data_IF_983120877074
#
_entry.id   IF_983120877074
#
_cell.length_a   1.000
_cell.length_b   1.000
_cell.length_c   1.000
_cell.angle_alpha   90.00
_cell.angle_beta   90.00
_cell.angle_gamma   90.00
#
_symmetry.space_group_name_H-M   'P 1'
#
loop_
_entity.id
_entity.type
_entity.pdbx_description
1 polymer ?
#
# COMPACT_ATOMS: atom_id res chain seq x y z
N UNK A 1 -12.03 -14.79 7.99
CA UNK A 1 -12.43 -14.37 9.33
C UNK A 1 -11.57 -13.09 8.87
N UNK A 2 -12.56 -12.07 9.29
CA UNK A 2 -11.71 -10.14 9.35
C UNK A 2 -11.45 -10.15 10.76
N UNK A 3 -10.08 -9.88 10.79
CA UNK A 3 -9.05 -9.99 11.77
C UNK A 3 -9.44 -8.82 12.85
N UNK A 4 -9.81 -8.33 13.99
CA UNK A 4 -9.43 -6.95 14.84
C UNK A 4 -8.94 -6.42 14.12
N UNK A 5 -8.79 -4.87 14.28
CA UNK A 5 -7.99 -3.78 14.43
C UNK A 5 -6.72 -4.54 15.67
N UNK A 6 -6.00 -4.79 15.21
CA UNK A 6 -4.17 -4.72 16.31
C UNK A 6 -4.62 -3.14 17.05
N UNK A 7 -5.22 -2.15 16.44
CA UNK A 7 -4.55 -0.97 17.31
C UNK A 7 -5.90 -0.17 18.10
N UNK A 8 -6.98 -0.78 17.46
CA UNK A 8 -8.01 -0.24 18.36
C UNK A 8 -9.27 -1.19 18.32
N UNK A 9 -8.86 -2.58 18.07
CA UNK A 9 -9.80 -3.88 17.88
C UNK A 9 -11.64 -3.58 17.76
N UNK A 10 -11.44 -2.64 16.79
CA UNK A 10 -12.48 -2.28 15.57
C UNK A 10 -12.43 -3.80 14.55
N UNK A 11 -13.41 -3.36 13.95
CA UNK A 11 -13.71 -4.36 12.36
C UNK A 11 -13.19 -4.22 11.51
N UNK A 12 -11.67 -4.85 10.89
CA UNK A 12 -11.75 -4.85 9.50
C UNK A 12 -12.13 -4.82 8.61
N UNK A 13 -12.25 -4.23 7.34
CA UNK A 13 -13.07 -5.01 6.17
C UNK A 13 -11.84 -4.87 5.02
N UNK A 14 -11.99 -5.40 3.44
CA UNK A 14 -11.47 -5.33 2.42
C UNK A 14 -11.65 -3.59 1.91
N UNK A 15 -10.53 -3.03 1.83
CA UNK A 15 -11.16 -1.75 0.79
C UNK A 15 -9.45 -1.39 0.21
N UNK A 16 -9.29 0.00 -0.02
CA UNK A 16 -7.84 0.74 -0.90
C UNK A 16 -7.46 1.56 0.13
N UNK A 17 -5.87 1.67 0.24
CA UNK A 17 -5.69 3.12 0.57
C UNK A 17 -4.50 3.82 -0.38
N UNK A 18 -3.81 4.71 0.02
CA UNK A 18 -2.32 5.60 -0.80
C UNK A 18 -1.16 4.76 0.54
N UNK A 19 -0.05 4.42 -0.56
CA UNK A 19 0.75 4.36 0.20
C UNK A 19 1.92 5.16 -0.51
N UNK A 20 2.21 5.86 0.58
CA UNK A 20 3.19 7.00 0.09
C UNK A 20 4.90 6.50 1.02
N UNK A 21 6.22 6.76 0.32
CA UNK A 21 7.26 6.55 0.48
C UNK A 21 8.14 7.50 0.57
N UNK A 22 9.10 7.80 1.07
CA UNK A 22 10.23 8.70 1.23
C UNK A 22 11.51 7.81 0.75
N UNK A 23 12.37 7.93 -0.60
CA UNK A 23 13.20 7.24 -1.28
C UNK A 23 14.59 8.32 -0.79
N UNK A 24 14.76 9.24 0.17
CA UNK A 24 15.86 10.59 0.11
C UNK A 24 16.29 11.27 -0.77
N UNK A 25 15.82 11.21 -1.73
CA UNK A 25 15.85 11.95 -3.20
C UNK A 25 14.66 12.33 -3.78
N UNK A 26 13.16 11.66 -3.10
CA UNK A 26 12.10 11.94 -3.56
C UNK A 26 11.36 10.82 -3.38
N UNK A 27 9.70 11.68 -3.62
CA UNK A 27 8.74 10.74 -3.13
C UNK A 27 7.97 9.89 -4.13
N UNK A 28 7.21 8.58 -3.68
CA UNK A 28 6.61 7.52 -4.23
C UNK A 28 5.03 7.79 -3.87
N UNK A 29 4.10 7.67 -4.51
CA UNK A 29 2.86 7.49 -4.10
C UNK A 29 2.32 6.71 -4.89
N UNK A 30 1.77 5.77 -4.20
CA UNK A 30 1.04 4.78 -4.61
C UNK A 30 -0.38 4.70 -4.42
N UNK A 31 -1.72 4.90 -5.36
CA UNK A 31 -2.99 5.03 -4.93
C UNK A 31 -3.27 3.61 -5.19
N UNK A 32 -4.94 3.51 -4.42
CA UNK A 32 -5.78 2.25 -4.87
C UNK A 32 -5.23 1.06 -4.41
N UNK A 33 -4.24 0.97 -3.62
CA UNK A 33 -3.57 -0.09 -2.87
C UNK A 33 -4.84 -1.05 -2.34
N UNK A 34 -4.71 -2.69 -2.41
CA UNK A 34 -5.65 -3.18 -1.91
C UNK A 34 -5.09 -3.32 -0.34
N UNK A 35 -5.93 -2.78 0.66
CA UNK A 35 -5.68 -3.27 2.20
C UNK A 35 -6.99 -3.64 2.83
N UNK A 36 -7.32 -4.05 3.88
CA UNK A 36 -8.10 -4.42 5.27
C UNK A 36 -7.78 -2.90 6.01
N UNK A 37 -9.32 -2.13 5.72
CA UNK A 37 -9.18 -0.90 6.26
C UNK A 37 -10.42 -1.25 7.58
N UNK A 38 -9.84 -0.78 8.58
CA UNK A 38 -10.23 -0.49 9.98
C UNK A 38 -11.64 0.39 9.78
N UNK A 39 -12.58 0.26 9.63
CA UNK A 39 -13.92 1.07 10.02
C UNK A 39 -14.41 1.63 11.06
N UNK A 40 -13.60 1.62 12.13
CA UNK A 40 -13.27 2.41 12.96
C UNK A 40 -12.34 3.96 13.20
N UNK A 41 -11.04 3.07 13.34
CA UNK A 41 -10.14 4.18 12.91
C UNK A 41 -9.21 4.44 12.04
N UNK A 42 -9.85 4.30 10.94
CA UNK A 42 -8.95 4.44 9.56
C UNK A 42 -7.57 3.50 9.42
N UNK A 43 -7.06 2.59 10.07
CA UNK A 43 -5.94 2.12 9.88
C UNK A 43 -6.07 1.00 8.70
N UNK A 44 -5.23 1.11 7.87
CA UNK A 44 -4.76 0.08 6.79
C UNK A 44 -3.91 -0.57 7.43
N UNK A 45 -4.17 -2.15 6.59
CA UNK A 45 -3.10 -3.54 6.87
C UNK A 45 -3.43 -4.29 5.89
N UNK A 46 -1.73 -3.95 5.23
CA UNK A 46 -1.72 -4.74 3.94
C UNK A 46 -1.17 -6.09 4.04
N UNK A 47 -1.59 -6.96 3.10
CA UNK A 47 -1.27 -8.42 3.07
C UNK A 47 -0.23 -8.54 2.59
N UNK A 48 0.76 -9.60 2.75
CA UNK A 48 1.78 -10.40 2.54
C UNK A 48 2.30 -10.22 0.87
N UNK A 49 1.50 -10.35 -0.09
CA UNK A 49 1.62 -10.26 -1.35
C UNK A 49 0.93 -9.02 -1.94
N UNK A 50 0.30 -8.25 -1.18
CA UNK A 50 0.41 -6.54 -1.69
C UNK A 50 2.07 -6.14 -1.45
N UNK A 51 2.37 -6.17 -0.09
CA UNK A 51 3.58 -5.62 0.75
C UNK A 51 5.02 -5.93 -0.20
N UNK A 52 4.94 -7.18 -0.80
CA UNK A 52 5.52 -8.03 -1.86
C UNK A 52 5.30 -6.91 -3.17
N UNK A 53 4.14 -6.53 -3.56
CA UNK A 53 3.92 -5.87 -4.69
C UNK A 53 4.36 -4.25 -5.15
N UNK A 54 4.36 -4.20 -3.70
CA UNK A 54 4.49 -2.33 -3.65
C UNK A 54 6.38 -2.40 -3.22
N UNK A 55 6.66 -3.13 -2.71
CA UNK A 55 8.69 -3.41 -2.49
C UNK A 55 8.91 -2.99 -4.61
N UNK A 56 7.88 -3.72 -5.25
CA UNK A 56 8.63 -4.38 -6.20
C UNK A 56 8.23 -2.76 -7.56
N UNK A 57 6.92 -2.28 -7.06
CA UNK A 57 6.88 -0.81 -7.74
C UNK A 57 7.82 0.04 -7.26
N UNK A 58 8.15 0.30 -6.18
CA UNK A 58 9.04 1.31 -5.23
C UNK A 58 10.33 1.22 -5.93
N UNK A 59 10.73 -0.05 -6.30
CA UNK A 59 12.08 -0.27 -6.88
C UNK A 59 12.00 -0.07 -8.24
N UNK A 60 11.11 0.10 -9.07
CA UNK A 60 11.36 0.33 -10.18
C UNK A 60 10.95 2.15 -10.39
N UNK A 61 10.42 2.65 -9.41
CA UNK A 61 10.25 3.85 -9.19
C UNK A 61 11.37 4.42 -8.78
N UNK A 62 11.99 4.07 -8.02
CA UNK A 62 13.70 4.44 -7.45
C UNK A 62 14.39 4.36 -8.93
N UNK A 63 14.30 3.53 -9.84
CA UNK A 63 15.45 3.49 -10.71
C UNK A 63 15.01 4.42 -12.02
N UNK A 64 14.01 5.09 -11.87
CA UNK A 64 13.37 6.44 -12.66
C UNK A 64 14.34 7.55 -12.43
N UNK A 65 14.66 7.59 -10.67
CA UNK A 65 15.02 8.67 -10.00
C UNK A 65 14.32 10.08 -10.38
N UNK A 66 12.75 10.04 -10.11
CA UNK A 66 11.85 10.85 -10.08
C UNK A 66 11.71 11.68 -8.70
N UNK A 67 11.70 13.50 -8.71
CA UNK A 67 11.64 13.89 -7.64
C UNK A 67 10.33 13.59 -6.89
N UNK A 68 9.22 13.55 -8.04
CA UNK A 68 8.04 12.62 -7.40
C UNK A 68 7.30 11.96 -8.02
N UNK A 69 6.84 10.74 -7.99
CA UNK A 69 6.09 9.88 -8.92
C UNK A 69 5.15 9.25 -8.54
N UNK A 70 3.62 9.16 -8.76
CA UNK A 70 2.60 9.15 -8.67
C UNK A 70 2.27 7.76 -9.47
N UNK A 71 2.09 7.09 -9.19
CA UNK A 71 1.76 5.96 -9.87
C UNK A 71 -0.21 5.32 -9.12
N UNK A 72 -0.53 4.58 -10.29
CA UNK A 72 -1.68 3.73 -9.67
C UNK A 72 -1.65 2.07 -9.38
N UNK A 73 -1.79 1.67 -8.66
CA UNK A 73 -1.79 0.19 -7.84
C UNK A 73 -1.62 -0.51 -9.05
N UNK A 74 -1.05 -1.34 -8.95
CA UNK A 74 -1.35 -2.43 -10.64
C UNK A 74 -0.69 -3.96 -9.99
N UNK A 75 -1.61 -4.84 -10.19
CA UNK A 75 -1.80 -6.27 -9.59
C UNK A 75 -0.95 -7.08 -10.61
N UNK A 76 -0.13 -7.56 -9.86
CA UNK A 76 0.80 -8.53 -10.64
C UNK A 76 -0.15 -9.96 -11.37
N UNK A 77 -0.52 -10.20 -11.90
CA UNK A 77 -1.16 -11.51 -12.35
C UNK A 77 0.37 -12.39 -12.36
N UNK A 78 0.40 -12.98 -11.72
CA UNK A 78 1.33 -14.47 -11.51
C UNK A 78 1.01 -15.12 -12.86
N UNK A 79 1.79 -15.50 -13.69
CA UNK A 79 1.64 -16.40 -14.91
C UNK A 79 2.21 -17.87 -14.61
#
# INVERSE_FOLDING_TARGET
MNAPCPLCGGECAPGETTFTTDLGFGVVVIRHVPALVCQCCGEDWLEDATAEQLETMVAEARRKHSTVEIAEWRERIAA
#
